data_IF_853917827981
#
_entry.id   IF_853917827981
#
_cell.length_a   1.000
_cell.length_b   1.000
_cell.length_c   1.000
_cell.angle_alpha   90.00
_cell.angle_beta   90.00
_cell.angle_gamma   90.00
#
_symmetry.space_group_name_H-M   'P 1'
#
loop_
_entity.id
_entity.type
_entity.pdbx_description
1 polymer ?
#
# COMPACT_ATOMS: atom_id res chain seq x y z
N UNK A 1 -0.52 -7.48 8.06
CA UNK A 1 -1.72 -8.52 7.75
C UNK A 1 -2.93 -9.07 7.92
N UNK A 2 -2.65 -9.16 9.31
CA UNK A 2 -3.79 -9.71 10.09
C UNK A 2 -4.97 -9.12 10.10
N UNK A 3 -5.34 -7.67 10.11
CA UNK A 3 -6.60 -7.55 10.35
C UNK A 3 -7.54 -6.89 8.93
N UNK A 4 -6.12 -7.02 7.37
CA UNK A 4 -6.86 -7.98 6.21
C UNK A 4 -7.74 -8.99 6.26
N UNK A 5 -6.93 -10.12 7.07
CA UNK A 5 -6.91 -11.74 6.67
C UNK A 5 -8.15 -11.51 7.31
N UNK A 6 -8.72 -10.75 8.59
CA UNK A 6 -9.57 -11.17 9.54
C UNK A 6 -11.27 -10.25 9.01
N UNK A 7 -10.84 -9.24 8.20
CA UNK A 7 -11.56 -8.52 7.38
C UNK A 7 -12.58 -9.24 6.47
N UNK A 8 -11.58 -10.01 5.69
CA UNK A 8 -11.94 -10.92 5.08
C UNK A 8 -12.45 -12.29 4.90
N UNK A 9 -12.50 -12.87 6.23
CA UNK A 9 -12.89 -14.09 6.60
C UNK A 9 -14.06 -13.61 7.29
N UNK A 10 -14.19 -12.39 7.97
CA UNK A 10 -15.48 -11.75 8.17
C UNK A 10 -16.25 -11.89 7.24
N UNK A 11 -15.89 -10.83 5.96
CA UNK A 11 -16.75 -10.51 4.67
C UNK A 11 -17.37 -11.90 4.40
N UNK A 12 -16.70 -13.36 4.21
CA UNK A 12 -16.63 -14.37 3.53
C UNK A 12 -17.67 -15.69 4.88
N UNK A 13 -18.12 -15.13 5.87
CA UNK A 13 -18.68 -15.69 6.82
C UNK A 13 -20.18 -14.95 6.81
N UNK A 14 -20.85 -13.70 6.43
CA UNK A 14 -21.62 -12.94 6.11
C UNK A 14 -22.26 -13.73 4.58
N UNK A 15 -23.57 -14.14 4.80
CA UNK A 15 -24.35 -14.56 4.07
C UNK A 15 -25.49 -13.78 3.72
N UNK A 16 -26.23 -12.65 4.46
CA UNK A 16 -26.96 -11.96 4.66
C UNK A 16 -27.52 -10.62 3.63
N UNK A 17 -26.02 -10.39 3.01
CA UNK A 17 -25.84 -8.95 1.78
C UNK A 17 -24.19 -9.04 1.54
N UNK A 18 -24.22 -7.62 0.84
CA UNK A 18 -22.45 -7.25 0.39
C UNK A 18 -21.74 -6.74 1.58
N UNK A 19 -20.75 -6.67 1.55
CA UNK A 19 -19.47 -6.65 2.55
C UNK A 19 -18.74 -5.49 1.73
N UNK A 20 -18.56 -4.30 2.48
CA UNK A 20 -17.61 -3.20 1.95
C UNK A 20 -16.23 -3.34 3.16
N UNK A 21 -15.45 -3.60 3.25
CA UNK A 21 -14.20 -3.42 3.68
C UNK A 21 -13.71 -2.12 3.60
N UNK A 22 -13.60 -0.85 4.85
CA UNK A 22 -13.06 0.25 4.43
C UNK A 22 -11.65 0.33 4.98
N UNK A 23 -10.90 0.06 3.91
CA UNK A 23 -9.33 0.18 4.25
C UNK A 23 -8.92 1.10 4.68
N UNK A 24 -8.19 1.62 5.85
CA UNK A 24 -7.53 3.38 5.94
C UNK A 24 -6.10 2.84 5.52
N UNK A 25 -5.94 3.22 4.14
CA UNK A 25 -4.67 3.60 3.53
C UNK A 25 -3.82 4.68 3.60
N UNK A 26 -2.35 4.57 3.27
CA UNK A 26 -1.54 6.37 2.86
C UNK A 26 -1.42 5.86 1.37
N UNK A 27 -1.62 6.82 0.04
CA UNK A 27 -1.02 7.26 -0.86
C UNK A 27 0.18 7.04 -1.24
N UNK A 28 0.63 6.59 -1.82
CA UNK A 28 2.29 6.25 -1.84
C UNK A 28 3.00 5.60 -1.12
N UNK A 29 2.32 4.76 -0.71
CA UNK A 29 2.76 4.29 1.23
C UNK A 29 4.43 3.77 0.46
N UNK A 30 5.69 3.61 1.55
CA UNK A 30 6.90 3.26 1.32
C UNK A 30 7.90 3.58 0.33
N UNK A 31 7.16 5.10 -0.78
CA UNK A 31 7.54 5.88 -1.01
C UNK A 31 7.95 7.88 -0.40
N UNK A 32 9.27 7.55 0.10
CA UNK A 32 9.40 9.23 1.17
C UNK A 32 8.78 10.59 0.21
N UNK A 33 9.20 10.18 -0.59
CA UNK A 33 8.92 11.69 -1.62
C UNK A 33 7.14 11.82 -2.02
N UNK A 34 6.66 10.29 -2.09
CA UNK A 34 4.99 10.56 -2.27
C UNK A 34 4.26 9.72 -1.34
N UNK A 35 4.78 9.67 -0.28
CA UNK A 35 4.03 9.23 0.79
C UNK A 35 2.70 10.27 1.34
N UNK A 36 1.19 9.77 1.33
CA UNK A 36 0.36 10.81 1.51
C UNK A 36 0.29 12.26 0.64
N UNK A 37 1.05 12.40 -0.14
CA UNK A 37 0.86 13.63 -1.00
C UNK A 37 -0.30 13.42 -2.63
N UNK A 38 -1.23 14.48 -2.19
CA UNK A 38 -2.29 14.36 -2.77
C UNK A 38 -1.56 14.74 -5.05
N UNK A 39 0.10 15.27 -4.80
CA UNK A 39 0.19 15.83 -6.26
C UNK A 39 0.77 14.33 -6.81
N UNK A 40 1.41 13.45 -5.92
CA UNK A 40 1.58 12.05 -6.66
C UNK A 40 0.48 11.08 -7.02
N UNK A 41 -0.80 11.83 -8.00
CA UNK A 41 -2.05 11.17 -8.07
C UNK A 41 -1.72 10.59 -9.32
N UNK A 42 -1.00 11.10 -9.74
CA UNK A 42 -1.34 11.04 -11.66
C UNK A 42 0.64 11.58 -12.16
N UNK A 43 1.04 12.22 -11.04
CA UNK A 43 2.80 12.90 -11.51
C UNK A 43 3.48 11.68 -11.97
N UNK A 44 4.24 12.13 -13.12
CA UNK A 44 5.63 11.07 -13.28
C UNK A 44 6.10 11.52 -12.02
N UNK A 45 7.25 10.24 -12.13
CA UNK A 45 8.80 10.24 -11.03
C UNK A 45 9.73 11.03 -12.21
N UNK A 46 10.48 11.95 -11.64
CA UNK A 46 11.62 12.23 -11.99
C UNK A 46 12.90 11.34 -12.13
N UNK A 47 13.83 11.72 -12.66
CA UNK A 47 15.02 10.21 -12.14
C UNK A 47 15.75 10.19 -11.07
N UNK A 48 15.64 11.12 -10.60
CA UNK A 48 16.24 11.21 -8.72
C UNK A 48 15.06 10.29 -8.24
N UNK A 49 13.63 10.57 -8.36
CA UNK A 49 12.44 10.45 -7.61
C UNK A 49 12.47 8.41 -8.09
N UNK A 50 12.70 8.05 -9.22
CA UNK A 50 13.01 6.46 -9.74
C UNK A 50 13.75 5.92 -8.90
N UNK A 51 15.24 7.12 -9.08
CA UNK A 51 16.27 5.92 -8.37
C UNK A 51 15.68 5.61 -6.96
N UNK A 52 15.52 6.33 -6.13
CA UNK A 52 14.91 6.03 -4.85
C UNK A 52 13.87 5.28 -4.86
N UNK A 53 12.70 5.31 -5.44
CA UNK A 53 12.25 4.32 -5.78
C UNK A 53 12.55 2.66 -5.79
N UNK A 54 13.59 2.89 -6.44
CA UNK A 54 14.37 1.62 -6.59
C UNK A 54 14.99 1.35 -5.33
N UNK A 55 16.01 1.91 -4.57
CA UNK A 55 16.24 1.62 -3.25
C UNK A 55 15.31 1.43 -2.11
N UNK A 56 13.94 2.25 -1.91
CA UNK A 56 12.69 1.80 -1.48
C UNK A 56 12.80 0.14 -1.69
N UNK A 57 12.12 -0.35 -3.15
CA UNK A 57 11.99 -1.39 -3.24
C UNK A 57 12.82 -2.90 -2.75
N UNK A 58 14.22 -2.10 -2.76
CA UNK A 58 15.65 -3.76 -2.68
C UNK A 58 15.29 -3.37 -1.08
N UNK A 59 15.05 -2.37 -0.25
CA UNK A 59 14.87 -2.35 1.32
C UNK A 59 13.89 -3.69 1.44
N UNK A 60 12.51 -3.18 1.35
CA UNK A 60 11.23 -3.31 1.23
C UNK A 60 11.95 -5.33 1.28
N UNK A 61 12.30 -5.35 -0.13
CA UNK A 61 12.75 -6.49 -0.50
C UNK A 61 13.39 -7.69 0.71
N UNK A 62 14.15 -7.18 1.11
CA UNK A 62 15.54 -7.50 2.29
C UNK A 62 14.42 -7.62 3.36
N UNK A 63 13.57 -6.69 3.70
CA UNK A 63 12.39 -6.97 5.22
C UNK A 63 11.90 -8.02 5.04
N UNK A 64 11.07 -7.94 3.94
CA UNK A 64 10.37 -9.80 4.01
C UNK A 64 11.61 -11.27 3.57
N UNK A 65 12.58 -10.97 3.42
CA UNK A 65 13.29 -11.99 2.89
C UNK A 65 14.10 -12.03 4.55
N UNK A 66 14.14 -11.23 4.97
CA UNK A 66 14.86 -11.30 6.66
C UNK A 66 13.88 -11.51 7.66
#
# INVERSE_FOLDING_TARGET
>A
MVQVLGALDAAKAYTEGPTAILAHTIKGKCFPFAEGKAKYHNAAMNDEEYKIAWQCIENMKREVEA
#
